data_IF_695936740641
#
_entry.id   IF_695936740641
#
_cell.length_a   1.000
_cell.length_b   1.000
_cell.length_c   1.000
_cell.angle_alpha   90.00
_cell.angle_beta   90.00
_cell.angle_gamma   90.00
#
_symmetry.space_group_name_H-M   'P 1'
#
loop_
_entity.id
_entity.type
_entity.pdbx_description
1 polymer ?
#
# COMPACT_ATOMS: atom_id res chain seq x y z
N UNK A 1 -18.57 19.78 -4.71
CA UNK A 1 -18.80 18.45 -5.30
C UNK A 1 -18.00 17.50 -4.73
N UNK A 2 -17.51 17.28 -5.82
CA UNK A 2 -17.07 15.73 -5.46
C UNK A 2 -16.04 16.35 -4.50
N UNK A 3 -15.25 17.13 -5.30
CA UNK A 3 -14.05 17.88 -5.13
C UNK A 3 -13.22 17.69 -3.49
N UNK A 4 -14.21 18.28 -2.52
CA UNK A 4 -14.44 18.30 -1.37
C UNK A 4 -14.03 16.84 -0.66
N UNK A 5 -14.86 16.24 -1.18
CA UNK A 5 -15.01 14.80 -0.75
C UNK A 5 -14.32 13.88 -1.22
N UNK A 6 -13.81 14.02 -1.92
CA UNK A 6 -13.06 13.32 -2.78
C UNK A 6 -11.43 13.59 -2.48
N UNK A 7 -11.22 14.44 -1.78
CA UNK A 7 -10.33 15.48 -1.41
C UNK A 7 -9.26 13.72 -0.97
N UNK A 8 -9.57 13.64 0.50
CA UNK A 8 -9.17 12.64 1.46
C UNK A 8 -9.11 11.30 0.55
N UNK A 9 -10.41 10.96 -0.26
CA UNK A 9 -10.30 9.39 -0.90
C UNK A 9 -9.14 9.45 -1.46
N UNK A 10 -9.09 10.70 -2.57
CA UNK A 10 -7.85 10.51 -3.68
C UNK A 10 -6.36 10.54 -2.94
N UNK A 11 -6.32 10.94 -1.61
CA UNK A 11 -5.21 10.95 -1.24
C UNK A 11 -4.82 9.04 -0.50
N UNK A 12 -5.65 9.17 -0.36
CA UNK A 12 -5.50 7.35 -0.06
C UNK A 12 -5.88 6.35 -1.20
N UNK A 13 -6.82 6.54 -1.98
CA UNK A 13 -6.27 6.14 -3.36
C UNK A 13 -4.92 6.36 -4.27
N UNK A 14 -4.32 7.31 -4.08
CA UNK A 14 -2.73 7.43 -4.36
C UNK A 14 -2.35 6.58 -3.65
N UNK A 15 -2.20 6.53 -2.62
CA UNK A 15 -0.99 5.94 -1.67
C UNK A 15 -1.25 4.52 -1.59
N UNK A 16 -2.95 3.78 -1.55
CA UNK A 16 -3.16 2.81 -2.51
C UNK A 16 -2.84 2.06 -3.32
N UNK A 17 -2.59 3.02 -4.47
CA UNK A 17 -2.29 2.43 -5.65
C UNK A 17 -0.44 2.28 -6.01
N UNK A 18 -0.04 2.90 -5.17
CA UNK A 18 1.38 3.29 -5.68
C UNK A 18 1.97 2.01 -4.46
N UNK A 19 1.41 2.10 -3.11
CA UNK A 19 1.52 0.35 -2.43
C UNK A 19 1.47 -0.99 -2.86
N UNK A 20 0.47 -0.57 -4.19
CA UNK A 20 0.39 -1.62 -4.98
C UNK A 20 0.90 -1.85 -6.09
N UNK A 21 1.58 -0.78 -6.59
CA UNK A 21 2.25 -1.08 -7.53
C UNK A 21 3.97 -1.46 -7.25
N UNK A 22 4.01 -0.99 -6.30
CA UNK A 22 5.70 -1.10 -5.27
C UNK A 22 5.64 -2.35 -5.06
N UNK A 23 4.67 -2.74 -4.47
CA UNK A 23 4.69 -4.20 -4.16
C UNK A 23 4.91 -5.65 -4.95
N UNK A 24 4.00 -5.31 -6.32
CA UNK A 24 4.17 -5.76 -7.04
C UNK A 24 5.57 -5.83 -8.06
N UNK A 25 6.10 -5.14 -7.82
CA UNK A 25 7.77 -4.93 -7.87
C UNK A 25 8.57 -5.87 -7.16
N UNK A 26 9.41 -6.72 -7.45
CA UNK A 26 10.01 -7.73 -6.91
C UNK A 26 11.27 -7.96 -6.11
N UNK A 27 11.81 -6.74 -7.19
CA UNK A 27 12.81 -5.75 -6.29
C UNK A 27 12.85 -4.90 -5.26
N UNK A 28 11.81 -4.44 -5.16
CA UNK A 28 11.57 -3.92 -3.92
C UNK A 28 10.64 -4.72 -2.84
N UNK A 29 11.37 -4.34 -1.58
CA UNK A 29 11.13 -4.99 0.02
C UNK A 29 9.72 -4.74 0.18
N UNK A 30 8.54 -5.27 1.02
CA UNK A 30 8.00 -4.23 1.30
C UNK A 30 7.92 -3.37 2.62
N UNK A 31 9.47 -3.04 3.14
CA UNK A 31 10.00 -2.56 3.98
C UNK A 31 10.27 -1.56 2.89
N UNK A 32 10.73 -1.35 1.97
CA UNK A 32 11.27 -0.53 1.28
C UNK A 32 10.27 0.49 0.45
N UNK A 33 8.77 -0.37 0.65
CA UNK A 33 7.48 0.24 0.06
C UNK A 33 6.74 1.27 1.37
N UNK A 34 7.21 0.60 2.86
CA UNK A 34 6.90 1.22 3.63
C UNK A 34 7.25 3.17 3.71
N UNK A 35 8.82 3.04 3.63
CA UNK A 35 9.72 3.89 3.82
C UNK A 35 9.42 4.96 2.64
N UNK A 36 9.33 4.48 1.54
CA UNK A 36 8.68 5.12 0.23
C UNK A 36 7.40 5.80 0.85
N UNK A 37 6.57 5.04 1.14
CA UNK A 37 5.27 6.11 1.27
C UNK A 37 4.95 7.13 3.11
N UNK A 38 6.76 6.89 3.46
CA UNK A 38 6.14 7.70 4.66
C UNK A 38 6.23 6.98 6.00
N UNK A 39 6.06 5.46 5.78
CA UNK A 39 5.86 5.17 7.36
C UNK A 39 6.82 4.91 7.84
N UNK A 40 6.94 5.04 9.24
CA UNK A 40 8.08 5.13 10.38
C UNK A 40 8.78 3.64 10.25
N UNK A 41 7.97 2.33 10.49
CA UNK A 41 8.05 0.93 10.21
C UNK A 41 7.51 0.12 9.50
N UNK A 42 7.62 -1.21 9.09
CA UNK A 42 6.97 -1.53 8.92
C UNK A 42 5.61 -2.10 9.18
N UNK A 43 5.62 -2.57 10.69
CA UNK A 43 4.21 -2.46 11.29
C UNK A 43 3.24 -1.86 10.90
N UNK A 44 3.70 -0.57 11.04
CA UNK A 44 2.79 0.52 10.93
C UNK A 44 2.15 0.56 9.15
N UNK A 45 2.70 0.75 8.84
CA UNK A 45 2.61 0.27 6.83
C UNK A 45 1.58 -0.94 7.20
N UNK A 46 1.89 -2.18 7.67
CA UNK A 46 1.19 -3.45 7.38
C UNK A 46 -0.33 -3.00 8.00
N UNK A 47 -0.45 -2.43 9.31
CA UNK A 47 -1.75 -2.03 9.27
C UNK A 47 -2.59 -1.48 8.72
N UNK A 48 -2.07 -0.40 8.04
CA UNK A 48 -2.44 0.40 7.22
C UNK A 48 -3.03 -0.41 6.35
N UNK A 49 -2.31 -1.01 5.86
CA UNK A 49 -2.34 -1.82 4.04
C UNK A 49 -3.47 -3.07 4.17
N UNK A 50 -3.33 -3.57 5.67
CA UNK A 50 -4.51 -4.71 5.57
C UNK A 50 -5.85 -4.22 6.16
N UNK A 51 -6.12 -2.48 6.40
CA UNK A 51 -7.19 -2.04 6.79
C UNK A 51 -7.80 -1.44 5.69
N UNK A 52 -6.93 -0.88 4.30
CA UNK A 52 -7.75 -0.67 2.98
C UNK A 52 -7.75 -2.03 2.19
N UNK A 53 -7.35 -3.33 2.30
CA UNK A 53 -7.21 -4.17 1.16
C UNK A 53 -8.31 -5.36 2.14
N UNK A 54 -7.44 -5.35 3.28
CA UNK A 54 -8.19 -6.90 4.41
C UNK A 54 -7.01 -7.62 4.00
N UNK A 55 -5.73 -7.35 3.65
CA UNK A 55 -4.29 -8.22 3.29
C UNK A 55 -3.46 -7.38 3.65
N UNK A 56 -2.62 -8.34 4.44
CA UNK A 56 -1.18 -8.03 4.60
C UNK A 56 -0.70 -7.58 3.28
N UNK A 57 0.14 -6.65 3.46
CA UNK A 57 1.06 -6.22 1.98
C UNK A 57 2.06 -7.56 1.33
N UNK A 58 2.54 -8.32 2.70
CA UNK A 58 3.51 -9.72 2.51
C UNK A 58 2.06 -10.74 1.46
N UNK A 59 0.89 -10.77 2.03
CA UNK A 59 0.23 -11.70 1.13
C UNK A 59 -0.28 -11.05 0.13
N UNK A 60 -0.33 -9.50 -0.05
CA UNK A 60 -0.19 -9.57 -1.34
C UNK A 60 0.36 -9.60 -2.13
N UNK A 61 1.34 -9.41 -1.81
CA UNK A 61 2.82 -9.83 -2.89
C UNK A 61 2.16 -11.09 -3.46
N UNK A 62 2.32 -11.92 -2.19
CA UNK A 62 2.52 -13.08 -2.35
C UNK A 62 1.04 -13.92 -3.50
N UNK A 63 0.01 -13.13 -3.19
CA UNK A 63 -0.85 -13.74 -4.30
C UNK A 63 -1.06 -13.07 -5.66
N UNK A 64 -0.22 -11.68 -5.58
CA UNK A 64 -0.22 -11.71 -7.10
C UNK A 64 1.05 -11.86 -8.13
N UNK A 65 2.13 -12.72 -6.86
CA UNK A 65 3.39 -13.02 -7.83
C UNK A 65 3.50 -14.69 -8.19
N UNK A 66 2.83 -15.05 -7.87
CA UNK A 66 2.90 -16.80 -8.44
C UNK A 66 2.68 -16.57 -9.60
N UNK A 67 3.39 -17.56 -10.30
CA UNK A 67 3.37 -17.63 -11.38
C UNK A 67 4.40 -18.35 -11.56
#
# INVERSE_FOLDING_TARGET
TEEGTSFSEVLQGSLLDRAKMQLLDRSTSVSEVATELGYSDLTNFSHAFKRWTGSSPSHFRRMHQHR
#
